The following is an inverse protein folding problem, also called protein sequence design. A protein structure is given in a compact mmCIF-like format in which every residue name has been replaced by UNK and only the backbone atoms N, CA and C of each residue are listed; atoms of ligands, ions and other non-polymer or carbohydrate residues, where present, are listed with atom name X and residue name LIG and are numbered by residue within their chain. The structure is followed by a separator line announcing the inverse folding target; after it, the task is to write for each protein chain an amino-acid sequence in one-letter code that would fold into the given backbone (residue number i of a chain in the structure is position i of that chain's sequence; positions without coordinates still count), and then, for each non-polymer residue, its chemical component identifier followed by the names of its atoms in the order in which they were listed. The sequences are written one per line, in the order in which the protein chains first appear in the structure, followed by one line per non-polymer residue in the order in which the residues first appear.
data_IF_102203635042
#
_entry.id   IF_102203635042
#
_cell.length_a   1.000
_cell.length_b   1.000
_cell.length_c   1.000
_cell.angle_alpha   90.00
_cell.angle_beta   90.00
_cell.angle_gamma   90.00
#
_symmetry.space_group_name_H-M   'P 1'
#
loop_
_entity.id
_entity.type
_entity.pdbx_description
1 polymer ?
#
# COMPACT_ATOMS: atom_id res chain seq x y z
N UNK A 1 18.71 12.17 5.08
CA UNK A 1 19.56 11.13 6.08
C UNK A 1 18.30 11.14 6.94
N UNK A 2 18.12 10.16 7.66
CA UNK A 2 16.88 9.47 8.72
C UNK A 2 17.33 9.90 10.31
N UNK A 3 16.55 10.71 10.86
CA UNK A 3 16.84 11.08 12.00
C UNK A 3 15.99 10.30 13.40
N UNK A 4 15.28 9.98 13.18
CA UNK A 4 14.29 8.84 13.94
C UNK A 4 13.40 8.14 13.31
N UNK A 5 13.13 7.06 14.11
CA UNK A 5 12.59 6.01 13.61
C UNK A 5 10.89 6.01 13.77
N UNK A 6 10.23 5.40 12.91
CA UNK A 6 8.85 5.55 13.24
C UNK A 6 8.43 4.68 14.47
N UNK A 7 7.62 4.89 15.42
CA UNK A 7 7.20 4.34 16.29
C UNK A 7 5.93 3.89 16.56
N UNK A 8 4.62 4.45 15.30
CA UNK A 8 4.07 4.16 15.26
C UNK A 8 3.38 3.01 13.76
N UNK A 9 2.34 2.49 13.49
CA UNK A 9 2.68 1.50 12.54
C UNK A 9 1.92 2.76 11.23
N UNK A 10 2.63 2.24 10.20
CA UNK A 10 1.89 3.00 9.23
C UNK A 10 1.81 1.60 8.28
N UNK A 11 0.55 1.81 7.49
CA UNK A 11 -0.09 1.05 6.67
C UNK A 11 1.33 0.57 5.39
N UNK A 12 1.57 -0.71 5.34
CA UNK A 12 2.50 -0.53 4.23
C UNK A 12 1.92 -1.18 2.97
N UNK A 13 1.07 -1.32 2.76
CA UNK A 13 0.21 -1.79 1.34
C UNK A 13 -0.31 -0.05 0.75
N UNK A 14 0.21 0.72 1.99
CA UNK A 14 -0.17 2.21 0.75
C UNK A 14 1.42 2.81 0.37
N UNK A 15 2.24 2.48 1.63
CA UNK A 15 3.75 2.41 0.87
C UNK A 15 4.31 1.52 -0.13
N UNK A 16 3.81 0.52 0.11
CA UNK A 16 4.81 -0.61 -0.85
C UNK A 16 3.29 -1.20 -2.20
N UNK A 17 2.19 -0.55 -1.99
CA UNK A 17 1.66 -1.59 -3.31
C UNK A 17 0.96 -0.55 -4.00
N UNK A 18 0.47 0.47 -3.36
CA UNK A 18 -0.31 2.08 -3.82
C UNK A 18 0.53 2.56 -4.87
N UNK A 19 1.59 2.93 -4.88
CA UNK A 19 2.43 2.87 -5.79
C UNK A 19 2.62 2.67 -7.19
N UNK A 20 2.49 1.34 -6.98
CA UNK A 20 2.10 0.26 -8.44
C UNK A 20 1.13 0.67 -9.02
N UNK A 21 -0.28 1.60 -8.45
CA UNK A 21 -1.13 2.13 -9.53
C UNK A 21 -1.25 3.17 -10.49
N UNK A 22 0.34 3.39 -10.54
CA UNK A 22 0.64 4.95 -10.53
C UNK A 22 -0.26 5.88 -10.80
N UNK A 23 -1.18 5.73 -9.66
CA UNK A 23 -1.69 7.23 -9.39
C UNK A 23 -1.14 8.50 -8.80
N UNK A 24 -0.10 9.36 -9.62
CA UNK A 24 0.55 10.29 -8.60
C UNK A 24 0.00 11.14 -7.17
N UNK A 25 0.71 11.38 -6.65
CA UNK A 25 0.65 11.91 -5.31
C UNK A 25 0.49 13.07 -5.69
N UNK A 26 -0.61 14.18 -4.94
CA UNK A 26 -1.10 15.01 -5.18
C UNK A 26 -2.44 15.26 -6.46
N UNK A 27 -2.62 14.04 -6.53
CA UNK A 27 -3.85 13.86 -7.49
C UNK A 27 -5.05 13.91 -6.76
N UNK A 28 -6.24 14.10 -7.54
CA UNK A 28 -7.74 14.79 -7.09
C UNK A 28 -8.05 14.22 -6.06
N UNK A 29 -7.75 13.24 -5.71
CA UNK A 29 -8.34 12.32 -4.29
C UNK A 29 -7.19 11.33 -4.02
N UNK A 30 -6.69 11.12 -2.84
CA UNK A 30 -6.12 9.92 -2.06
C UNK A 30 -6.97 9.41 -1.26
N UNK A 31 -6.43 7.87 -1.49
CA UNK A 31 -7.20 6.66 -0.43
C UNK A 31 -7.45 7.30 0.96
N UNK A 32 -8.46 6.83 1.52
CA UNK A 32 -8.77 7.01 3.17
C UNK A 32 -7.97 6.07 3.94
N UNK A 33 -8.06 4.72 3.28
CA UNK A 33 -6.97 3.38 3.47
C UNK A 33 -6.79 2.77 2.60
N UNK A 34 -6.02 1.75 2.17
CA UNK A 34 -5.50 0.37 1.65
C UNK A 34 -5.06 -0.75 2.48
N UNK A 35 -5.75 -1.49 1.66
CA UNK A 35 -5.98 -3.01 2.12
C UNK A 35 -5.79 -4.27 1.11
N UNK A 36 -4.64 -5.19 1.92
CA UNK A 36 -4.55 -6.60 0.73
C UNK A 36 -5.47 -7.72 1.03
N UNK A 37 -6.75 -7.07 1.79
CA UNK A 37 -8.01 -8.37 2.61
C UNK A 37 -9.27 -7.54 2.43
N UNK A 38 -10.42 -8.65 2.45
CA UNK A 38 -11.68 -7.76 2.81
C UNK A 38 -12.51 -8.69 3.31
N UNK A 39 -12.77 -8.89 4.66
CA UNK A 39 -13.35 -9.69 5.69
C UNK A 39 -14.96 -10.48 4.58
N UNK A 40 -14.58 -11.73 4.32
CA UNK A 40 -16.01 -12.29 3.57
C UNK A 40 -15.82 -12.30 2.46
N UNK A 41 -14.67 -11.47 1.42
CA UNK A 41 -14.42 -11.34 0.43
C UNK A 41 -13.24 -11.61 -0.69
N UNK A 42 -12.49 -10.75 0.17
CA UNK A 42 -10.88 -11.26 -0.65
C UNK A 42 -9.77 -11.64 0.74
N UNK A 43 -9.18 -12.45 0.78
CA UNK A 43 -8.14 -12.72 1.45
C UNK A 43 -6.86 -12.41 0.72
N UNK A 44 -5.43 -12.23 1.42
CA UNK A 44 -4.36 -12.09 1.07
C UNK A 44 -3.81 -12.66 -0.24
N UNK A 45 -4.28 -14.51 -0.16
CA UNK A 45 -3.75 -15.15 -1.11
C UNK A 45 -4.32 -14.86 -2.66
N UNK A 46 -5.45 -13.97 -2.66
CA UNK A 46 -6.36 -13.47 -4.22
C UNK A 46 -5.66 -12.57 -4.86
N UNK A 47 -4.71 -11.72 -4.45
CA UNK A 47 -3.57 -11.13 -4.47
C UNK A 47 -4.54 -9.47 -5.36
N UNK A 48 -5.41 -9.67 -4.55
CA UNK A 48 -6.54 -8.03 -4.42
C UNK A 48 -5.32 -6.93 -3.52
N UNK A 49 -5.58 -6.11 -4.18
CA UNK A 49 -5.54 -4.92 -3.83
C UNK A 49 -6.69 -3.55 -4.09
N UNK A 50 -7.15 -3.63 -2.81
CA UNK A 50 -8.43 -2.69 -1.83
C UNK A 50 -7.84 -1.13 -1.35
N UNK A 51 -8.47 -0.62 -2.21
CA UNK A 51 -8.43 1.15 -1.74
C UNK A 51 -9.68 1.80 -1.82
N UNK A 52 -9.84 2.21 -0.27
CA UNK A 52 -11.11 3.12 0.28
C UNK A 52 -11.24 4.15 -0.27
N UNK A 53 -12.38 5.29 -1.15
CA UNK A 53 -12.70 6.26 -0.84
C UNK A 53 -13.30 7.07 -0.45
N UNK A 54 -13.78 8.02 -0.65
CA UNK A 54 -14.64 9.10 -0.26
C UNK A 54 -15.96 9.07 -1.69
N UNK A 55 -16.60 8.74 -1.77
CA UNK A 55 -17.82 8.92 -2.80
C UNK A 55 -18.03 10.55 -2.81
N UNK A 56 -18.00 11.15 -4.61
CA UNK A 56 -17.68 12.76 -4.33
C UNK A 56 -19.01 12.70 -5.96
N UNK A 57 -19.72 13.42 -5.94
CA UNK A 57 -20.21 13.52 -7.14
C UNK A 57 -19.73 14.87 -7.78
N UNK A 58 -18.97 15.65 -7.53
CA UNK A 58 -18.38 16.75 -8.23
C UNK A 58 -17.62 16.10 -9.59
N UNK A 59 -17.72 17.27 -10.53
CA UNK A 59 -16.33 17.02 -12.16
C UNK A 59 -15.36 16.59 -11.81
N UNK A 60 -14.54 17.16 -10.92
CA UNK A 60 -13.29 16.62 -10.46
C UNK A 60 -13.25 15.43 -10.06
N UNK A 61 -13.91 14.89 -9.10
CA UNK A 61 -13.72 13.17 -8.64
C UNK A 61 -14.31 12.16 -9.71
N UNK A 62 -15.18 13.07 -10.62
CA UNK A 62 -15.97 11.71 -11.52
C UNK A 62 -14.77 11.97 -12.23
N UNK A 63 -14.17 12.61 -13.17
CA UNK A 63 -13.63 13.13 -14.00
C UNK A 63 -12.17 11.96 -13.65
N UNK A 64 -11.35 11.89 -11.95
CA UNK A 64 -10.30 11.37 -11.72
C UNK A 64 -10.77 9.83 -11.62
N UNK A 65 -11.74 9.82 -10.99
CA UNK A 65 -12.61 8.11 -10.59
C UNK A 65 -12.45 7.84 -12.26
N UNK A 66 -12.93 8.46 -13.17
CA UNK A 66 -13.01 7.51 -14.69
C UNK A 66 -11.65 7.11 -14.96
N UNK A 67 -10.62 8.24 -14.62
CA UNK A 67 -9.77 7.91 -15.69
C UNK A 67 -8.41 7.37 -14.91
N UNK A 68 -8.08 7.17 -13.45
CA UNK A 68 -7.37 6.23 -12.43
C UNK A 68 -7.90 6.04 -11.61
N UNK A 69 -9.05 5.13 -11.08
CA UNK A 69 -9.55 4.59 -10.37
C UNK A 69 -10.05 3.41 -11.48
N UNK A 70 -11.44 3.53 -11.96
CA UNK A 70 -11.88 2.94 -12.88
C UNK A 70 -11.21 2.09 -14.62
N UNK A 71 -10.45 3.39 -14.79
CA UNK A 71 -10.16 3.33 -16.08
C UNK A 71 -8.27 3.05 -15.82
N UNK A 72 -8.03 2.32 -14.39
CA UNK A 72 -6.71 2.11 -14.39
C UNK A 72 -6.37 0.46 -14.58
N UNK A 73 -5.38 -0.09 -14.93
CA UNK A 73 -5.12 -1.02 -16.03
C UNK A 73 -5.02 -1.92 -15.41
N UNK A 74 -5.54 -1.99 -13.70
CA UNK A 74 -5.09 -3.19 -12.37
C UNK A 74 -6.73 -3.24 -12.32
N UNK A 75 -7.48 -2.44 -12.59
CA UNK A 75 -9.00 -1.99 -12.20
C UNK A 75 -9.89 -3.57 -12.32
N UNK A 76 -10.14 -4.22 -11.09
CA UNK A 76 -11.07 -5.50 -11.02
C UNK A 76 -12.43 -5.07 -10.63
N UNK A 77 -12.76 -4.36 -9.58
CA UNK A 77 -14.13 -4.39 -9.25
C UNK A 77 -14.03 -3.23 -8.70
N UNK A 78 -15.71 -2.94 -8.20
CA UNK A 78 -15.76 -1.94 -7.51
C UNK A 78 -17.18 -2.03 -6.57
N UNK A 79 -16.99 -1.58 -5.03
CA UNK A 79 -17.82 -1.74 -4.60
C UNK A 79 -18.51 -0.33 -3.25
N UNK A 80 -19.42 -0.45 -2.81
CA UNK A 80 -20.13 0.43 -1.99
C UNK A 80 -19.98 -0.53 -0.69
N UNK A 81 -19.62 0.52 0.48
CA UNK A 81 -19.71 0.24 1.67
C UNK A 81 -21.14 0.51 2.31
N UNK A 82 -21.55 0.09 3.87
CA UNK A 82 -22.36 0.60 4.07
C UNK A 82 -22.13 2.22 4.93
N UNK A 83 -21.20 2.62 5.32
CA UNK A 83 -20.55 3.91 5.23
C UNK A 83 -20.15 4.49 4.13
N UNK A 84 -20.68 4.43 2.92
CA UNK A 84 -20.87 5.59 2.02
C UNK A 84 -19.29 5.44 1.39
N UNK A 85 -18.33 4.62 1.78
CA UNK A 85 -17.16 4.84 1.34
C UNK A 85 -17.16 3.81 -0.35
N UNK A 86 -16.85 3.69 -1.23
CA UNK A 86 -16.18 3.82 -2.60
C UNK A 86 -15.16 2.59 -2.55
N UNK A 87 -15.18 1.11 -2.69
CA UNK A 87 -14.11 0.55 -2.48
C UNK A 87 -13.43 0.01 -4.07
N UNK A 88 -12.49 0.28 -4.00
CA UNK A 88 -11.92 -0.29 -5.37
C UNK A 88 -10.57 -1.20 -5.43
N UNK A 89 -11.02 -2.66 -6.35
CA UNK A 89 -10.36 -3.26 -6.19
C UNK A 89 -9.47 -3.57 -7.29
N UNK A 90 -7.82 -3.56 -7.02
CA UNK A 90 -7.08 -4.04 -8.01
C UNK A 90 -6.02 -5.38 -7.99
N UNK A 91 -6.67 -5.74 -9.34
CA UNK A 91 -5.71 -7.23 -9.31
C UNK A 91 -4.32 -6.80 -9.53
N UNK A 92 -3.57 -7.83 -9.06
CA UNK A 92 -2.23 -7.49 -8.59
C UNK A 92 -0.94 -9.00 -8.98
N UNK A 93 -2.17 -9.86 -9.65
CA UNK A 93 -1.88 -10.97 -10.03
C UNK A 93 -0.47 -10.76 -11.17
N UNK A 94 -0.17 -9.74 -11.53
CA UNK A 94 0.89 -9.60 -12.70
C UNK A 94 2.34 -9.39 -11.69
N UNK A 95 2.23 -8.83 -10.30
CA UNK A 95 3.15 -8.54 -9.32
C UNK A 95 2.86 -9.74 -8.44
N UNK A 96 2.76 -10.99 -8.72
CA UNK A 96 2.70 -12.29 -7.33
C UNK A 96 3.85 -12.44 -6.78
N UNK A 97 4.99 -11.85 -7.13
CA UNK A 97 6.26 -12.07 -6.79
C UNK A 97 6.59 -11.59 -5.76
N UNK A 98 6.00 -9.99 -5.85
CA UNK A 98 6.45 -8.61 -5.36
C UNK A 98 5.16 -9.01 -4.34
N UNK A 99 4.18 -9.26 -4.64
CA UNK A 99 2.76 -9.53 -3.49
C UNK A 99 3.65 -10.38 -2.23
N UNK A 100 3.76 -11.42 -3.12
CA UNK A 100 4.66 -12.16 -2.03
C UNK A 100 5.79 -11.96 -1.22
N UNK A 101 6.95 -11.01 -1.87
CA UNK A 101 7.71 -10.13 -0.55
C UNK A 101 6.94 -9.49 0.26
N UNK A 102 5.79 -8.72 -0.12
CA UNK A 102 4.90 -7.94 0.48
C UNK A 102 4.58 -8.86 1.82
N UNK A 103 3.89 -9.61 1.56
CA UNK A 103 3.39 -10.05 2.70
C UNK A 103 4.28 -11.14 3.62
N UNK A 104 5.19 -11.11 3.43
CA UNK A 104 6.27 -12.03 4.11
C UNK A 104 7.14 -10.96 4.79
N UNK A 105 7.27 -9.69 4.59
CA UNK A 105 7.76 -8.31 4.82
C UNK A 105 9.11 -8.57 4.49
N UNK A 106 9.36 -9.20 3.19
CA UNK A 106 10.71 -9.13 2.88
C UNK A 106 10.75 -8.06 1.52
N UNK A 107 9.95 -6.82 2.02
CA UNK A 107 10.60 -5.68 0.86
C UNK A 107 12.14 -5.29 -0.06
N UNK A 108 12.96 -5.62 0.35
CA UNK A 108 13.75 -5.96 0.22
C UNK A 108 14.22 -6.60 -1.02
N UNK A 109 12.95 -8.02 -1.02
CA UNK A 109 13.33 -8.93 -2.14
C UNK A 109 12.67 -8.52 -3.42
N UNK A 110 11.83 -7.67 -2.89
CA UNK A 110 10.96 -6.90 -4.03
C UNK A 110 12.16 -6.78 -5.31
N UNK A 111 11.04 -6.89 -6.89
CA UNK A 111 12.12 -6.66 -7.82
C UNK A 111 12.61 -5.05 -7.92
N UNK A 112 13.57 -5.01 -8.94
CA UNK A 112 14.29 -3.73 -9.39
C UNK A 112 13.26 -2.41 -9.78
N UNK A 113 12.39 -3.20 -10.68
CA UNK A 113 11.11 -2.26 -11.19
C UNK A 113 10.36 -1.86 -10.55
N UNK A 114 9.67 -2.99 -9.46
CA UNK A 114 8.72 -2.21 -8.33
C UNK A 114 9.40 -1.48 -7.32
N UNK A 115 10.82 -1.80 -6.86
CA UNK A 115 11.20 -0.85 -6.00
C UNK A 115 11.84 1.09 -6.73
N UNK A 116 12.10 0.80 -7.61
CA UNK A 116 11.98 1.84 -8.73
C UNK A 116 10.91 2.96 -8.67
N UNK A 117 9.42 2.30 -8.81
CA UNK A 117 8.59 2.70 -8.78
C UNK A 117 7.81 3.39 -7.37
N UNK A 118 8.24 2.55 -6.27
CA UNK A 118 7.90 2.95 -5.19
C UNK A 118 8.95 4.17 -4.78
N UNK A 119 10.05 4.01 -5.30
CA UNK A 119 11.47 4.94 -4.36
C UNK A 119 10.96 6.51 -5.11
N UNK A 120 10.45 6.93 -6.60
CA UNK A 120 9.86 7.32 -7.65
C UNK A 120 8.89 8.11 -6.97
N UNK A 121 7.93 7.37 -6.26
CA UNK A 121 6.28 8.10 -5.90
C UNK A 121 6.55 8.92 -4.47
N UNK A 122 7.84 8.77 -3.73
CA UNK A 122 8.10 9.33 -2.56
C UNK A 122 9.23 10.26 -3.11
N UNK A 123 9.93 10.74 -4.07
CA UNK A 123 11.07 11.28 -4.37
C UNK A 123 10.80 12.68 -4.17
N UNK A 124 9.89 13.40 -4.02
CA UNK A 124 9.55 14.54 -3.21
C UNK A 124 9.57 14.80 -2.34
N UNK A 125 9.41 14.17 -1.12
CA UNK A 125 9.44 14.04 0.26
C UNK A 125 10.98 12.39 0.72
N UNK A 126 11.77 13.83 0.71
CA UNK A 126 13.30 13.39 1.16
C UNK A 126 12.70 12.66 2.49
N UNK A 127 12.35 13.09 3.74
CA UNK A 127 12.13 12.21 4.19
C UNK A 127 11.39 11.14 4.74
N UNK A 128 10.51 10.71 3.62
CA UNK A 128 9.79 9.71 3.57
C UNK A 128 10.46 8.81 2.78
N UNK A 129 11.10 9.41 1.90
CA UNK A 129 11.61 9.24 0.63
C UNK A 129 13.26 8.02 1.58
N UNK A 130 14.14 8.73 2.11
CA UNK A 130 14.96 7.39 2.91
C UNK A 130 14.23 6.63 3.72
N UNK A 131 13.57 6.78 4.59
CA UNK A 131 12.56 5.67 5.11
C UNK A 131 12.31 4.76 4.56
N UNK A 132 11.92 4.93 3.14
CA UNK A 132 11.00 3.83 2.59
C UNK A 132 12.23 3.20 1.72
N UNK A 133 13.36 3.91 1.10
CA UNK A 133 14.75 3.28 0.56
C UNK A 133 15.50 2.67 1.87
N UNK A 134 15.60 3.29 2.77
CA UNK A 134 16.23 1.79 3.78
C UNK A 134 15.65 0.46 4.25
N UNK A 135 14.29 0.47 3.74
CA UNK A 135 13.15 -0.69 3.78
C UNK A 135 13.28 -1.51 2.42
N UNK A 136 13.88 -0.87 1.11
CA UNK A 136 13.92 -1.40 -0.32
C UNK A 136 15.31 -2.11 -0.41
N UNK A 137 16.39 -1.27 0.26
CA UNK A 137 17.80 -1.51 0.46
C UNK A 137 18.31 -1.19 1.65
N UNK A 138 18.07 -2.58 2.07
CA UNK A 138 18.41 -2.41 3.62
C UNK A 138 20.13 -2.36 3.79
N UNK A 139 20.65 -2.64 3.26
CA UNK A 139 22.61 -2.84 3.16
C UNK A 139 22.93 -1.93 3.10
N UNK A 140 22.57 -0.69 2.77
CA UNK A 140 23.21 0.11 3.24
C UNK A 140 22.83 1.43 4.31
N UNK A 141 22.10 0.60 5.23
CA UNK A 141 21.28 1.80 5.96
C UNK A 141 21.69 0.58 7.65
N UNK A 142 22.52 -0.57 7.22
CA UNK A 142 22.49 -1.60 8.93
C UNK A 142 23.35 -0.58 9.77
N UNK A 143 24.47 0.09 9.46
CA UNK A 143 25.41 1.21 10.11
C UNK A 143 24.44 2.08 10.95
N UNK A 144 23.88 2.71 9.92
CA UNK A 144 22.64 3.94 10.73
C UNK A 144 21.45 3.49 11.44
N UNK A 145 20.78 2.75 11.16
CA UNK A 145 19.80 2.07 11.80
C UNK A 145 20.45 1.57 13.13
N UNK A 146 21.55 0.83 13.23
CA UNK A 146 22.12 0.24 14.81
C UNK A 146 22.48 1.20 15.69
N UNK A 147 23.11 2.57 15.02
CA UNK A 147 23.23 3.88 15.66
C UNK A 147 21.62 4.19 16.13
N UNK A 148 20.75 3.88 15.72
CA UNK A 148 19.81 4.57 16.29
C UNK A 148 18.79 3.96 17.19
N UNK A 149 18.93 2.84 16.92
CA UNK A 149 18.66 1.23 18.12
C UNK A 149 19.68 1.34 19.20
N UNK A 150 20.55 1.37 18.94
CA UNK A 150 21.77 1.11 20.10
C UNK A 150 21.92 -0.22 20.19
N UNK A 151 22.13 -0.68 18.93
CA UNK A 151 22.27 -2.75 18.68
C UNK A 151 23.64 -2.23 18.18
N UNK A 152 24.05 -3.95 17.86
CA UNK A 152 24.93 -4.02 16.84
C UNK A 152 24.57 -4.28 15.56
N UNK A 153 25.35 -3.56 14.70
CA UNK A 153 25.58 -3.68 13.11
C UNK A 153 24.50 -5.54 12.69
N UNK A 154 25.55 -6.41 13.24
CA UNK A 154 25.54 -7.41 13.16
C UNK A 154 24.22 -8.10 13.59
N UNK A 155 23.45 -8.03 14.36
CA UNK A 155 21.96 -7.79 14.48
C UNK A 155 21.39 -7.64 13.11
N UNK A 156 21.18 -6.46 12.78
CA UNK A 156 20.51 -6.17 11.83
C UNK A 156 20.86 -6.81 10.44
N UNK A 157 22.18 -6.95 10.19
CA UNK A 157 22.72 -8.04 9.09
C UNK A 157 21.94 -9.48 9.16
N UNK A 158 22.19 -10.16 10.19
CA UNK A 158 21.25 -11.26 10.32
C UNK A 158 20.11 -11.35 10.38
N UNK A 159 19.04 -10.34 10.99
CA UNK A 159 17.74 -10.06 10.48
C UNK A 159 17.62 -9.70 8.96
N UNK A 160 17.90 -8.76 8.63
CA UNK A 160 18.24 -8.29 6.75
C UNK A 160 16.96 -7.16 6.81
N UNK A 161 15.86 -7.35 6.98
CA UNK A 161 14.86 -6.39 6.92
C UNK A 161 14.97 -5.29 7.77
N UNK A 162 14.60 -3.78 7.62
CA UNK A 162 14.79 -2.49 8.68
C UNK A 162 13.32 -2.27 8.76
N UNK A 163 12.31 -3.28 8.13
CA UNK A 163 11.04 -2.58 8.06
C UNK A 163 10.20 -4.10 8.70
N UNK A 164 9.33 -3.32 9.63
CA UNK A 164 8.47 -5.11 10.22
C UNK A 164 7.46 -5.38 8.54
N UNK A 165 7.01 -6.48 9.09
CA UNK A 165 5.82 -7.38 8.00
C UNK A 165 5.00 -6.95 8.24
N UNK A 166 3.93 -6.43 7.53
CA UNK A 166 2.50 -6.21 7.58
C UNK A 166 1.41 -6.62 8.84
N UNK A 167 0.87 -5.55 9.41
CA UNK A 167 -0.14 -6.34 10.29
C UNK A 167 -1.55 -6.08 9.90
N UNK A 168 -1.98 -7.84 9.31
CA UNK A 168 -2.74 -7.73 8.87
C UNK A 168 -4.19 -7.68 8.82
N UNK A 169 -4.27 -7.45 10.73
CA UNK A 169 -5.54 -7.26 10.86
C UNK A 169 -5.94 -5.68 10.34
N UNK A 170 -4.71 -4.99 10.25
CA UNK A 170 -4.74 -3.01 10.21
C UNK A 170 -4.88 -3.12 8.18
N UNK A 171 -4.32 -4.43 7.71
CA UNK A 171 -4.30 -4.76 6.49
C UNK A 171 -5.59 -5.12 5.40
N UNK A 172 -6.76 -5.38 6.33
CA UNK A 172 -8.38 -5.98 6.21
C UNK A 172 -9.14 -5.17 6.43
N UNK A 173 -9.82 -4.43 5.41
CA UNK A 173 -10.99 -3.62 5.51
C UNK A 173 -12.62 -4.59 6.14
N UNK A 174 -12.66 -4.04 7.47
CA UNK A 174 -14.09 -4.59 8.01
C UNK A 174 -14.70 -3.55 7.85
N UNK A 175 -15.41 -3.41 6.82
CA UNK A 175 -16.83 -3.03 6.28
C UNK A 175 -18.07 -4.10 5.85
N UNK A 176 -18.98 -3.48 5.96
CA UNK A 176 -20.03 -4.40 5.04
C UNK A 176 -20.25 -3.71 3.57
N UNK A 177 -20.16 -4.88 2.87
CA UNK A 177 -20.87 -4.18 1.50
C UNK A 177 -22.23 -4.19 1.56
N UNK A 178 -22.80 -2.93 0.98
CA UNK A 178 -23.87 -2.35 1.26
C UNK A 178 -24.75 -3.18 0.05
N UNK A 179 -25.47 -3.95 0.02
CA UNK A 179 -26.06 -4.26 -1.10
C UNK A 179 -26.93 -3.76 -1.34
N UNK A 180 -27.31 -3.35 -2.91
CA UNK A 180 -28.62 -2.63 -3.27
C UNK A 180 -29.57 -3.86 -3.38
N UNK A 181 -30.81 -3.81 -2.51
CA UNK A 181 -31.70 -4.96 -2.76
C UNK A 181 -33.09 -4.37 -3.76
N UNK A 182 -33.02 -4.83 -5.15
CA UNK A 182 -33.70 -4.74 -6.33
C UNK A 182 -34.76 -5.40 -6.29
N UNK A 183 -35.53 -5.45 -4.68
CA UNK A 183 -36.46 -5.98 -4.91
C UNK A 183 -37.46 -5.08 -4.17
N UNK A 184 -37.91 -3.98 -3.88
CA UNK A 184 -38.72 -3.23 -3.53
C UNK A 184 -38.81 -1.98 -4.66
N UNK A 185 -39.39 -2.34 -6.06
CA UNK A 185 -40.47 -1.54 -7.04
C UNK A 185 -41.87 -2.54 -7.03
#
# INVERSE_FOLDING_TARGET
MIKQLHKEYIQKSRIFLYPLLDIQKGSEAVPVESYVSWTGKFSPDSCRFVCTYYLRDDMAFVRFEKAKLTGNKLFHSFYETEDNLGVYVFNFEDYHKDWNAFMLGGYSKMSPEVKNKILKFFLTNKATYHHINSYLNPEIYFEHYAKLLNVSESLLREVGELCSIPDFEKETLHALERKINIFEI
#
